data_IF_067796415924
#
_entry.id   IF_067796415924
#
_cell.length_a   1.000
_cell.length_b   1.000
_cell.length_c   1.000
_cell.angle_alpha   90.00
_cell.angle_beta   90.00
_cell.angle_gamma   90.00
#
_symmetry.space_group_name_H-M   'P 1'
#
loop_
_entity.id
_entity.type
_entity.pdbx_description
1 polymer ?
#
# COMPACT_ATOMS: atom_id res chain seq x y z
N UNK A 1 24.59 -66.39 55.41
CA UNK A 1 24.91 -64.87 54.57
C UNK A 1 25.97 -64.45 53.91
N UNK A 2 25.44 -64.69 52.68
CA UNK A 2 25.02 -64.11 51.76
C UNK A 2 24.62 -62.43 52.36
N UNK A 3 25.72 -62.11 51.86
CA UNK A 3 25.57 -60.64 50.82
C UNK A 3 26.75 -60.39 49.59
N UNK A 4 26.48 -60.42 48.55
CA UNK A 4 27.67 -59.80 47.41
C UNK A 4 27.15 -58.67 46.78
N UNK A 5 28.22 -57.65 46.45
CA UNK A 5 27.91 -56.46 45.95
C UNK A 5 28.42 -56.60 44.92
N UNK A 6 27.31 -55.84 43.89
CA UNK A 6 27.82 -55.26 42.28
C UNK A 6 28.01 -53.74 42.94
N UNK A 7 29.01 -53.21 42.30
CA UNK A 7 29.39 -52.82 40.59
C UNK A 7 28.69 -51.67 40.42
N UNK A 8 29.27 -50.62 40.02
CA UNK A 8 28.69 -49.00 39.55
C UNK A 8 28.27 -49.37 38.13
N UNK A 9 26.94 -49.62 38.25
CA UNK A 9 25.89 -49.12 36.52
C UNK A 9 26.46 -47.45 36.37
N UNK A 10 27.13 -47.28 35.62
CA UNK A 10 27.36 -46.39 34.90
C UNK A 10 26.57 -46.29 33.52
N UNK A 11 24.95 -45.80 33.82
CA UNK A 11 24.10 -45.08 33.17
C UNK A 11 24.83 -43.44 32.35
N UNK A 12 25.34 -43.98 31.19
CA UNK A 12 25.65 -42.98 30.64
C UNK A 12 24.36 -42.21 30.23
N UNK A 13 24.27 -41.20 30.31
CA UNK A 13 23.32 -40.34 29.92
C UNK A 13 23.52 -39.24 28.79
N UNK A 14 23.08 -39.99 27.44
CA UNK A 14 23.61 -39.27 26.38
C UNK A 14 22.96 -38.20 26.52
N UNK A 15 23.32 -36.73 26.94
CA UNK A 15 22.93 -35.48 27.04
C UNK A 15 22.76 -35.09 25.51
N UNK A 16 22.19 -35.33 24.83
CA UNK A 16 21.70 -34.88 23.30
C UNK A 16 21.27 -33.10 23.86
N UNK A 17 23.22 -32.55 23.31
CA UNK A 17 22.71 -31.17 23.57
C UNK A 17 22.20 -30.77 22.34
N UNK A 18 20.35 -30.65 22.37
CA UNK A 18 19.89 -30.15 21.61
C UNK A 18 20.30 -28.71 21.53
N UNK A 19 20.80 -28.53 20.64
CA UNK A 19 21.51 -26.84 20.07
C UNK A 19 20.48 -25.54 20.33
N UNK A 20 20.37 -24.54 20.22
CA UNK A 20 19.64 -23.79 21.22
C UNK A 20 18.90 -23.18 19.51
N UNK A 21 17.85 -22.89 19.33
CA UNK A 21 17.68 -22.54 17.73
C UNK A 21 18.14 -20.87 17.09
N UNK A 22 18.67 -20.51 17.97
CA UNK A 22 19.67 -19.41 17.31
C UNK A 22 21.25 -19.78 17.26
N UNK A 23 21.79 -21.17 17.42
CA UNK A 23 22.82 -22.02 17.28
C UNK A 23 23.00 -22.50 15.99
N UNK A 24 21.28 -23.26 15.93
CA UNK A 24 21.22 -23.89 14.60
C UNK A 24 20.68 -23.38 13.17
N UNK A 25 20.22 -21.88 13.72
CA UNK A 25 20.14 -20.56 12.90
C UNK A 25 21.68 -19.95 12.07
N UNK A 26 22.17 -19.80 13.56
CA UNK A 26 23.59 -19.06 12.88
C UNK A 26 24.71 -20.53 11.83
N UNK A 27 24.63 -21.64 12.04
CA UNK A 27 25.20 -22.93 10.83
C UNK A 27 24.67 -22.68 9.40
N UNK A 28 23.86 -21.84 9.21
CA UNK A 28 23.33 -21.43 7.94
C UNK A 28 23.82 -20.26 7.46
N UNK A 29 24.62 -19.34 8.14
CA UNK A 29 25.06 -18.20 7.28
C UNK A 29 26.43 -18.84 6.78
N UNK A 30 27.08 -19.49 6.65
CA UNK A 30 27.75 -20.26 5.78
C UNK A 30 27.57 -20.71 4.31
N UNK A 31 26.67 -20.68 4.54
CA UNK A 31 25.42 -21.36 3.00
C UNK A 31 24.92 -20.67 2.57
N UNK A 32 24.66 -19.06 2.96
CA UNK A 32 24.33 -17.92 2.50
C UNK A 32 25.18 -17.15 1.98
N UNK A 33 26.38 -16.81 1.84
CA UNK A 33 27.44 -16.01 1.67
C UNK A 33 27.61 -16.03 0.23
N UNK A 34 28.60 -15.04 0.19
CA UNK A 34 28.70 -15.56 -1.73
C UNK A 34 29.88 -16.22 -1.82
N UNK A 35 30.14 -17.06 -2.78
CA UNK A 35 31.08 -18.21 -3.50
C UNK A 35 30.19 -19.37 -3.18
N UNK A 36 28.76 -20.30 -1.86
CA UNK A 36 28.40 -21.16 -1.43
C UNK A 36 28.02 -21.41 -3.04
N UNK A 37 27.98 -23.23 -2.57
CA UNK A 37 27.51 -23.88 -4.01
C UNK A 37 26.34 -23.47 -4.31
N UNK A 38 25.54 -23.35 -4.86
CA UNK A 38 23.98 -22.94 -5.50
C UNK A 38 23.26 -23.96 -5.26
N UNK A 39 23.28 -25.59 -5.00
CA UNK A 39 22.43 -26.26 -4.43
C UNK A 39 22.24 -26.08 -2.84
N UNK A 40 23.17 -25.88 -2.48
CA UNK A 40 23.61 -25.83 -1.10
C UNK A 40 22.79 -24.20 -0.28
N UNK A 41 23.20 -23.47 -1.17
CA UNK A 41 22.25 -22.00 -0.76
C UNK A 41 20.97 -22.03 -1.47
N UNK A 42 20.63 -22.45 -2.53
CA UNK A 42 18.96 -22.82 -2.39
C UNK A 42 18.58 -23.15 -1.26
N UNK A 43 18.96 -24.53 -0.78
CA UNK A 43 18.40 -25.55 0.29
C UNK A 43 18.37 -24.59 1.70
N UNK A 44 19.86 -23.89 1.63
CA UNK A 44 19.75 -22.56 2.74
C UNK A 44 18.95 -21.67 2.91
N UNK A 45 18.41 -21.09 2.14
CA UNK A 45 17.54 -19.79 1.60
C UNK A 45 15.82 -20.46 1.92
N UNK A 46 16.19 -21.71 1.00
CA UNK A 46 15.10 -22.46 1.28
C UNK A 46 14.14 -22.24 2.76
N UNK A 47 14.91 -23.08 3.92
CA UNK A 47 14.89 -22.62 5.16
C UNK A 47 14.59 -21.81 5.94
N UNK A 48 15.49 -20.30 5.39
CA UNK A 48 14.93 -19.14 5.88
C UNK A 48 13.40 -18.56 5.24
N UNK A 49 13.03 -18.60 4.07
CA UNK A 49 12.19 -18.71 3.99
C UNK A 49 11.44 -19.15 4.40
N UNK A 50 11.13 -20.54 4.92
CA UNK A 50 10.12 -21.64 5.88
C UNK A 50 9.70 -20.54 7.18
N UNK A 51 10.79 -20.35 8.03
CA UNK A 51 10.93 -19.46 8.84
C UNK A 51 10.69 -18.19 9.13
N UNK A 52 10.44 -17.73 8.04
CA UNK A 52 10.05 -16.13 7.52
C UNK A 52 8.25 -15.89 7.23
N UNK A 53 8.38 -17.20 7.16
CA UNK A 53 5.99 -17.69 6.80
C UNK A 53 5.37 -17.04 8.39
N UNK A 54 6.32 -17.41 9.44
CA UNK A 54 5.80 -17.64 10.85
C UNK A 54 6.11 -16.37 11.91
N UNK A 55 5.14 -15.47 12.37
CA UNK A 55 5.85 -14.02 13.35
C UNK A 55 7.53 -14.51 14.32
N UNK A 56 7.20 -16.29 15.51
CA UNK A 56 8.31 -16.27 15.71
C UNK A 56 9.61 -16.30 15.06
N UNK A 57 9.45 -17.62 14.04
CA UNK A 57 10.49 -17.58 13.11
C UNK A 57 11.21 -15.74 12.29
N UNK A 58 10.02 -14.96 11.99
CA UNK A 58 10.78 -13.36 12.11
C UNK A 58 11.38 -13.41 13.05
N UNK A 59 10.83 -13.09 14.16
CA UNK A 59 11.57 -12.80 15.48
C UNK A 59 12.70 -13.61 15.79
N UNK A 60 13.40 -14.96 15.92
CA UNK A 60 14.30 -14.97 15.36
C UNK A 60 15.27 -14.33 14.87
N UNK A 61 15.02 -14.25 13.41
CA UNK A 61 15.75 -13.89 12.31
C UNK A 61 16.24 -12.56 12.71
N UNK A 62 15.37 -11.78 13.76
CA UNK A 62 15.72 -10.19 14.08
C UNK A 62 16.74 -9.88 15.01
N UNK A 63 17.40 -11.24 15.36
CA UNK A 63 18.42 -11.10 16.54
C UNK A 63 19.94 -11.21 16.15
N UNK A 64 19.57 -11.78 14.17
CA UNK A 64 21.05 -12.55 13.73
C UNK A 64 21.24 -11.50 12.47
N UNK A 65 21.71 -9.95 12.45
CA UNK A 65 22.16 -9.01 11.70
C UNK A 65 22.74 -9.76 10.61
N UNK A 66 23.79 -10.43 10.71
CA UNK A 66 24.64 -11.39 9.43
C UNK A 66 23.83 -11.99 8.64
N UNK A 67 22.79 -12.63 9.12
CA UNK A 67 21.48 -13.86 8.27
C UNK A 67 21.04 -12.60 7.78
N UNK A 68 20.29 -11.56 8.17
CA UNK A 68 19.66 -10.86 7.73
C UNK A 68 20.53 -9.89 6.56
N UNK A 69 21.78 -9.91 6.76
CA UNK A 69 22.48 -8.93 5.52
C UNK A 69 23.11 -10.33 4.37
N UNK A 70 23.35 -11.21 4.96
CA UNK A 70 23.16 -12.04 3.78
C UNK A 70 22.14 -12.44 3.26
N UNK A 71 20.93 -12.63 3.26
CA UNK A 71 19.63 -12.80 3.01
C UNK A 71 19.26 -11.60 1.95
N UNK A 72 19.35 -10.14 2.30
CA UNK A 72 19.43 -9.28 1.48
C UNK A 72 20.07 -9.16 0.63
N UNK A 73 21.20 -9.05 0.52
CA UNK A 73 22.41 -9.29 -0.44
C UNK A 73 22.70 -10.67 -1.50
N UNK A 74 21.73 -11.47 -1.42
CA UNK A 74 21.20 -12.67 -1.90
C UNK A 74 19.79 -12.11 -2.68
N UNK A 75 18.61 -11.59 -1.65
CA UNK A 75 17.70 -11.07 -2.68
C UNK A 75 18.17 -10.02 -3.61
N UNK A 76 19.19 -9.48 -3.39
CA UNK A 76 19.53 -8.57 -4.88
C UNK A 76 20.53 -8.56 -5.38
N UNK A 77 20.83 -10.16 -5.63
CA UNK A 77 21.84 -10.83 -6.62
C UNK A 77 21.40 -10.76 -7.80
N UNK A 78 22.38 -10.88 -8.78
CA UNK A 78 21.76 -11.07 -10.29
C UNK A 78 20.97 -12.95 -10.02
N UNK A 79 20.28 -13.03 -10.88
CA UNK A 79 19.94 -14.83 -10.51
C UNK A 79 21.56 -15.77 -10.67
N UNK A 80 21.19 -16.92 -9.86
CA UNK A 80 20.38 -17.77 -10.16
C UNK A 80 18.99 -17.96 -9.19
N UNK A 81 18.19 -19.20 -8.93
CA UNK A 81 17.25 -19.37 -8.32
C UNK A 81 16.68 -19.31 -6.93
N UNK A 82 18.20 -19.01 -5.98
CA UNK A 82 18.17 -19.02 -4.67
C UNK A 82 17.98 -17.52 -4.62
N UNK A 83 18.40 -16.50 -5.31
CA UNK A 83 17.64 -14.91 -5.48
C UNK A 83 16.53 -14.86 -4.96
N UNK A 84 15.68 -15.54 -5.73
CA UNK A 84 14.12 -15.44 -6.00
C UNK A 84 13.47 -15.99 -4.38
N UNK A 85 14.09 -16.90 -4.40
CA UNK A 85 13.36 -17.55 -2.59
C UNK A 85 14.21 -16.68 -1.44
N UNK A 86 15.33 -16.22 -1.76
CA UNK A 86 15.04 -15.06 -0.51
C UNK A 86 14.52 -13.49 -1.37
N UNK A 87 14.46 -12.80 -2.45
CA UNK A 87 13.61 -11.84 -2.53
C UNK A 87 12.16 -12.36 -1.80
N UNK A 88 11.64 -13.66 -1.83
CA UNK A 88 10.27 -13.88 -0.99
C UNK A 88 10.45 -13.58 0.58
N UNK A 89 11.43 -13.96 0.92
CA UNK A 89 11.79 -14.02 2.52
C UNK A 89 12.07 -12.80 2.87
N UNK A 90 12.74 -11.80 1.81
CA UNK A 90 12.81 -10.50 2.46
C UNK A 90 11.13 -9.68 2.21
N UNK A 91 10.69 -10.62 1.66
CA UNK A 91 9.16 -9.51 1.72
C UNK A 91 8.12 -9.56 2.84
N UNK A 92 8.84 -11.21 3.51
CA UNK A 92 7.73 -11.68 3.98
C UNK A 92 8.64 -10.79 5.74
N UNK A 93 9.84 -10.75 5.84
CA UNK A 93 10.47 -10.30 7.07
C UNK A 93 10.04 -8.23 6.63
N UNK A 94 9.88 -7.67 5.19
CA UNK A 94 9.61 -6.63 5.40
C UNK A 94 8.44 -6.13 5.95
N UNK A 95 7.09 -7.42 5.74
CA UNK A 95 5.92 -6.99 6.59
C UNK A 95 5.64 -6.95 7.48
N UNK A 96 6.84 -7.16 8.18
CA UNK A 96 6.96 -7.22 9.73
C UNK A 96 7.34 -5.58 10.55
N UNK A 97 6.70 -4.43 10.69
CA UNK A 97 7.29 -3.20 11.39
C UNK A 97 8.52 -3.71 12.42
N UNK A 98 8.23 -4.57 13.20
CA UNK A 98 9.17 -4.53 14.15
C UNK A 98 10.43 -5.12 14.03
N UNK A 99 10.81 -5.53 12.35
CA UNK A 99 11.95 -5.96 11.43
C UNK A 99 12.56 -4.66 10.94
N UNK A 100 12.34 -3.59 10.74
CA UNK A 100 12.25 -2.78 9.90
C UNK A 100 13.68 -2.21 10.26
N UNK A 101 14.10 -1.83 11.55
CA UNK A 101 15.04 -1.11 11.88
C UNK A 101 16.55 -2.38 12.34
N UNK A 102 16.01 -3.29 12.76
CA UNK A 102 16.85 -4.86 12.49
C UNK A 102 17.74 -4.92 10.93
N UNK A 103 16.45 -4.87 9.93
CA UNK A 103 17.34 -5.49 9.02
C UNK A 103 17.96 -4.23 8.35
N UNK A 104 17.41 -2.64 8.31
CA UNK A 104 18.30 -1.43 7.68
C UNK A 104 19.89 -1.20 8.38
N UNK A 105 19.80 -1.47 9.82
CA UNK A 105 21.06 -2.14 10.58
C UNK A 105 21.84 -2.67 10.09
N UNK A 106 21.73 -3.53 9.63
CA UNK A 106 21.89 -4.34 8.82
C UNK A 106 22.34 -4.48 7.92
N UNK A 107 22.04 -3.96 7.21
CA UNK A 107 22.43 -3.55 5.48
C UNK A 107 21.63 -2.20 5.10
N UNK A 108 22.75 -1.24 5.40
CA UNK A 108 22.27 0.23 5.43
C UNK A 108 22.09 0.56 3.74
N UNK A 109 22.60 -0.48 2.82
CA UNK A 109 22.61 -0.01 1.15
C UNK A 109 20.91 -0.89 0.37
N UNK A 110 20.65 -1.61 1.04
CA UNK A 110 19.35 -2.35 1.34
C UNK A 110 18.13 -1.26 -0.09
N UNK A 111 18.04 -0.69 0.19
CA UNK A 111 16.87 0.29 -0.21
C UNK A 111 17.41 0.75 -1.36
N UNK A 112 18.71 1.08 -1.53
CA UNK A 112 19.39 1.32 -3.14
C UNK A 112 19.16 0.14 -3.72
N UNK A 113 19.64 -0.60 -3.20
CA UNK A 113 19.62 -2.14 -4.21
C UNK A 113 18.83 -2.83 -4.49
N UNK A 114 17.38 -2.54 -3.60
CA UNK A 114 16.22 -3.31 -4.12
C UNK A 114 15.51 -2.00 -5.22
N UNK A 115 15.67 -0.87 -4.49
CA UNK A 115 15.22 0.27 -5.76
C UNK A 115 15.79 -0.20 -6.93
N UNK A 116 17.04 -0.64 -7.27
CA UNK A 116 17.73 -0.92 -8.87
C UNK A 116 17.16 -2.12 -8.87
N UNK A 117 16.89 -3.07 -8.67
CA UNK A 117 16.17 -4.31 -8.76
C UNK A 117 14.48 -3.55 -9.37
N UNK A 118 14.11 -3.34 -8.54
CA UNK A 118 12.31 -2.79 -8.69
C UNK A 118 12.29 -2.29 -9.91
N UNK A 119 13.45 -1.40 -10.62
CA UNK A 119 13.41 -0.67 -11.08
C UNK A 119 14.40 -1.06 -13.12
N UNK A 120 14.97 -2.74 -13.04
CA UNK A 120 15.45 -3.28 -13.71
C UNK A 120 14.23 -4.02 -14.57
N UNK A 121 14.21 -3.53 -15.77
CA UNK A 121 13.25 -4.34 -16.51
C UNK A 121 13.90 -5.74 -16.92
N UNK A 122 15.04 -6.23 -16.50
CA UNK A 122 15.55 -7.74 -17.12
C UNK A 122 15.30 -7.99 -15.60
N UNK A 123 15.03 -7.55 -14.55
CA UNK A 123 15.51 -8.19 -13.04
C UNK A 123 13.89 -9.06 -13.29
N UNK A 124 14.16 -10.53 -12.96
CA UNK A 124 12.93 -11.49 -12.97
C UNK A 124 12.16 -11.61 -11.40
N UNK A 125 12.61 -10.97 -10.49
CA UNK A 125 12.15 -10.65 -8.93
C UNK A 125 11.67 -9.30 -8.61
N UNK A 126 11.86 -8.32 -9.74
CA UNK A 126 11.53 -6.75 -9.66
C UNK A 126 10.37 -6.48 -8.79
N UNK A 127 9.16 -7.81 -8.95
CA UNK A 127 7.96 -7.81 -8.10
C UNK A 127 8.20 -7.98 -6.66
N UNK A 128 9.21 -9.07 -6.07
CA UNK A 128 9.29 -8.97 -4.99
C UNK A 128 10.33 -7.81 -4.49
N UNK A 129 11.52 -7.40 -5.04
CA UNK A 129 11.68 -5.77 -4.76
C UNK A 129 10.86 -4.94 -4.55
N UNK A 130 9.75 -4.76 -5.51
CA UNK A 130 8.64 -3.76 -5.24
C UNK A 130 8.17 -3.94 -3.94
N UNK A 131 7.18 -5.12 -3.94
CA UNK A 131 6.99 -5.61 -2.88
C UNK A 131 7.72 -5.08 -1.14
N UNK A 132 8.98 -5.52 -1.24
CA UNK A 132 9.42 -5.23 -0.30
C UNK A 132 9.79 -3.60 0.28
N UNK A 133 10.04 -2.98 -0.71
CA UNK A 133 10.22 -1.45 -0.99
C UNK A 133 8.93 -0.58 0.02
N UNK A 134 7.65 -1.33 -0.49
CA UNK A 134 6.28 -1.22 -0.67
C UNK A 134 5.73 -1.23 0.98
N UNK A 135 6.57 -2.45 1.53
CA UNK A 135 6.42 -2.72 3.31
C UNK A 135 7.05 -1.94 4.16
N UNK A 136 8.47 -1.57 3.64
CA UNK A 136 9.77 -0.74 4.46
C UNK A 136 9.36 0.68 4.52
N UNK A 137 8.62 0.95 3.27
CA UNK A 137 8.54 3.01 2.47
C UNK A 137 6.87 3.09 3.61
N UNK A 138 6.22 2.32 4.60
CA UNK A 138 4.61 2.34 5.42
C UNK A 138 5.99 3.29 6.59
N UNK A 139 6.78 3.05 6.76
CA UNK A 139 7.47 3.97 8.03
C UNK A 139 7.97 5.11 7.33
N UNK A 140 7.92 5.87 8.34
CA UNK A 140 7.96 7.71 7.66
C UNK A 140 9.96 7.54 7.01
N UNK A 141 11.09 6.96 8.56
CA UNK A 141 12.38 6.76 7.70
C UNK A 141 12.75 5.98 6.95
N UNK A 142 12.19 5.13 6.69
CA UNK A 142 12.81 4.60 5.32
C UNK A 142 12.06 4.54 4.20
N UNK A 143 11.06 5.47 4.26
CA UNK A 143 10.67 6.14 3.07
C UNK A 143 11.06 7.52 2.86
N UNK A 144 11.56 8.18 3.64
CA UNK A 144 12.69 9.57 3.48
C UNK A 144 13.90 9.08 2.89
N UNK A 145 14.70 7.84 3.11
CA UNK A 145 15.75 7.14 2.70
C UNK A 145 15.83 6.67 1.70
N UNK A 146 14.33 6.23 1.05
CA UNK A 146 14.13 5.86 0.02
C UNK A 146 13.97 6.91 -1.38
N UNK A 147 13.37 7.81 -0.79
CA UNK A 147 13.05 9.31 -1.53
C UNK A 147 14.45 10.17 -2.09
N UNK A 148 15.70 9.69 -0.90
CA UNK A 148 16.63 10.80 -0.82
C UNK A 148 17.51 9.61 -1.99
N UNK A 149 17.25 8.24 -1.91
CA UNK A 149 18.00 7.64 -2.82
C UNK A 149 17.43 7.51 -4.16
N UNK A 150 15.89 8.08 -4.53
CA UNK A 150 15.45 8.04 -5.77
C UNK A 150 16.06 9.14 -6.17
N UNK A 151 16.38 10.51 -5.37
CA UNK A 151 16.93 11.57 -6.09
C UNK A 151 18.37 11.76 -5.71
N UNK A 152 19.46 10.87 -5.79
CA UNK A 152 20.56 11.00 -6.05
C UNK A 152 20.79 9.67 -6.63
N UNK A 153 20.22 9.09 -7.71
CA UNK A 153 20.34 8.12 -8.78
C UNK A 153 20.51 9.34 -9.74
N UNK A 154 21.44 8.12 -10.89
CA UNK A 154 22.16 8.68 -12.22
C UNK A 154 21.66 9.76 -12.86
N UNK A 155 22.78 10.93 -13.28
CA UNK A 155 21.86 11.76 -14.34
C UNK A 155 21.30 11.75 -15.71
N UNK A 156 20.17 12.42 -15.88
CA UNK A 156 19.52 12.08 -17.40
C UNK A 156 17.92 11.47 -16.98
N UNK A 157 17.45 11.45 -15.73
CA UNK A 157 16.60 10.93 -15.33
C UNK A 157 16.13 10.79 -13.96
N UNK A 158 15.00 11.39 -13.31
CA UNK A 158 14.96 11.53 -12.38
C UNK A 158 14.44 10.16 -11.31
N UNK A 159 14.64 9.40 -9.90
CA UNK A 159 14.76 7.78 -10.05
C UNK A 159 13.01 8.02 -9.86
N UNK A 160 12.61 8.99 -9.22
CA UNK A 160 10.97 8.95 -9.25
C UNK A 160 10.20 8.78 -10.74
N UNK A 161 10.48 9.64 -11.37
CA UNK A 161 10.21 9.53 -13.28
C UNK A 161 10.43 7.93 -14.04
N UNK A 162 11.37 7.35 -13.36
CA UNK A 162 11.67 6.08 -13.99
C UNK A 162 10.77 5.43 -13.09
N UNK A 163 10.22 5.65 -11.93
CA UNK A 163 9.24 4.45 -11.31
C UNK A 163 8.11 4.93 -12.01
N UNK A 164 7.54 6.20 -11.88
CA UNK A 164 6.23 5.99 -12.52
C UNK A 164 6.28 5.44 -13.72
N UNK A 165 7.34 5.92 -14.90
CA UNK A 165 7.10 5.52 -16.10
C UNK A 165 6.89 3.63 -15.88
N UNK A 166 7.84 2.92 -15.31
CA UNK A 166 7.77 1.67 -14.83
C UNK A 166 6.32 1.29 -14.10
N UNK A 167 5.18 1.83 -13.66
CA UNK A 167 4.19 1.62 -13.24
C UNK A 167 3.37 1.80 -14.11
N UNK A 168 3.58 2.69 -15.33
CA UNK A 168 2.26 3.60 -15.78
C UNK A 168 2.49 2.31 -17.57
N UNK A 169 4.09 2.08 -18.00
CA UNK A 169 4.19 1.71 -19.16
C UNK A 169 3.75 -0.31 -19.15
N UNK A 170 2.70 -0.43 -19.64
CA UNK A 170 2.41 -1.85 -19.97
C UNK A 170 3.64 -2.58 -20.35
N UNK A 171 3.83 -4.10 -20.06
CA UNK A 171 5.28 -4.66 -20.30
C UNK A 171 6.97 -4.10 -20.22
N UNK A 172 6.84 -2.69 -18.96
CA UNK A 172 7.73 -2.42 -18.61
C UNK A 172 9.10 -3.67 -18.28
N UNK A 173 8.80 -4.27 -17.76
CA UNK A 173 9.33 -5.74 -17.20
C UNK A 173 8.64 -6.98 -17.95
N UNK A 174 9.11 -7.89 -18.77
CA UNK A 174 8.58 -8.86 -19.36
C UNK A 174 8.35 -10.13 -18.20
N UNK A 175 8.73 -10.15 -16.98
CA UNK A 175 9.24 -11.40 -16.28
C UNK A 175 7.61 -11.17 -15.24
N UNK A 176 7.72 -9.74 -14.76
CA UNK A 176 6.77 -9.71 -13.95
C UNK A 176 6.10 -8.32 -13.68
N UNK A 177 4.34 -7.88 -14.01
CA UNK A 177 3.78 -6.70 -14.13
C UNK A 177 4.45 -5.67 -12.94
N UNK A 178 4.60 -6.11 -11.86
CA UNK A 178 5.16 -4.57 -10.96
C UNK A 178 3.78 -3.59 -10.49
N UNK A 179 2.85 -4.64 -9.81
CA UNK A 179 1.79 -3.95 -9.40
C UNK A 179 2.25 -3.68 -8.25
N UNK A 180 3.26 -3.88 -7.05
CA UNK A 180 3.67 -3.02 -5.65
C UNK A 180 4.74 -1.61 -5.77
N UNK A 181 4.66 -1.70 -7.27
CA UNK A 181 4.97 -0.25 -7.71
C UNK A 181 4.06 1.05 -7.26
N UNK A 182 2.63 0.66 -6.61
CA UNK A 182 1.55 1.10 -6.69
C UNK A 182 1.69 1.77 -5.43
N UNK A 183 1.54 0.87 -4.48
CA UNK A 183 1.59 1.05 -2.74
C UNK A 183 2.58 1.60 -2.81
N UNK A 184 3.61 1.20 -3.46
CA UNK A 184 5.32 1.84 -3.04
C UNK A 184 5.14 3.97 -3.60
N UNK A 185 4.55 4.27 -4.64
CA UNK A 185 4.51 5.21 -4.91
C UNK A 185 3.15 6.25 -4.02
N UNK A 186 2.09 5.68 -3.71
CA UNK A 186 1.26 5.77 -2.52
C UNK A 186 2.12 6.41 -1.35
N UNK A 187 2.94 5.26 -0.79
CA UNK A 187 3.65 5.60 0.62
C UNK A 187 4.77 7.00 0.14
N UNK A 188 5.30 6.43 -0.69
CA UNK A 188 6.21 7.91 -1.57
C UNK A 188 5.54 9.14 -1.26
N UNK A 189 4.04 9.48 -1.73
CA UNK A 189 3.17 10.72 -2.02
C UNK A 189 2.61 11.42 -0.59
N UNK A 190 3.24 10.20 0.68
CA UNK A 190 2.96 11.20 1.67
C UNK A 190 3.90 12.38 2.15
N UNK A 191 5.08 12.07 1.32
CA UNK A 191 6.18 13.16 1.15
C UNK A 191 5.66 14.40 0.55
N UNK A 192 6.06 15.52 0.91
CA UNK A 192 5.73 17.05 0.05
C UNK A 192 6.23 16.90 -1.17
N UNK A 193 7.72 16.54 -0.93
CA UNK A 193 8.82 16.91 -2.36
C UNK A 193 8.08 16.07 -3.12
N UNK A 194 7.59 14.94 -3.06
CA UNK A 194 7.42 13.27 -4.05
C UNK A 194 6.09 14.21 -4.44
N UNK A 195 5.00 14.56 -4.00
CA UNK A 195 4.21 15.54 -4.77
C UNK A 195 4.02 16.84 -5.16
N UNK A 196 4.94 17.30 -4.99
CA UNK A 196 5.64 18.64 -5.71
C UNK A 196 5.78 18.22 -6.95
N UNK A 197 6.88 16.80 -7.12
CA UNK A 197 7.51 15.63 -8.02
C UNK A 197 6.09 15.92 -9.15
N UNK A 198 5.19 15.25 -8.44
CA UNK A 198 3.60 14.21 -8.95
C UNK A 198 3.04 15.83 -9.85
N UNK A 199 2.76 17.12 -9.29
CA UNK A 199 1.93 17.69 -9.59
C UNK A 199 2.87 19.06 -10.40
N UNK A 200 3.79 18.62 -10.64
CA UNK A 200 4.74 19.52 -11.68
C UNK A 200 3.98 19.23 -13.07
N UNK A 201 3.07 20.45 -13.04
CA UNK A 201 2.29 21.18 -14.58
C UNK A 201 3.33 20.67 -15.60
N UNK A 202 4.64 20.84 -15.72
CA UNK A 202 5.05 20.86 -17.20
C UNK A 202 5.51 19.15 -17.61
N UNK A 203 5.42 18.46 -16.48
CA UNK A 203 5.75 17.09 -16.73
C UNK A 203 4.37 15.92 -16.96
N UNK A 204 3.39 16.68 -16.94
CA UNK A 204 2.27 15.94 -16.83
C UNK A 204 2.19 14.32 -15.78
N UNK A 205 2.37 14.45 -15.17
CA UNK A 205 3.03 13.38 -14.08
C UNK A 205 1.67 12.15 -13.44
N UNK A 206 0.68 13.42 -12.45
CA UNK A 206 -0.42 12.84 -12.52
C UNK A 206 -1.22 12.54 -13.75
N UNK A 207 -1.15 13.20 -14.45
CA UNK A 207 -2.28 12.65 -15.65
C UNK A 207 -1.76 11.42 -16.11
N UNK A 208 -0.61 11.03 -16.02
CA UNK A 208 -0.29 9.75 -16.45
C UNK A 208 -0.61 8.42 -15.47
N UNK A 209 -1.14 8.50 -14.19
CA UNK A 209 -1.63 7.94 -13.29
C UNK A 209 -3.48 7.56 -13.54
N UNK A 210 -4.09 8.80 -13.93
CA UNK A 210 -5.24 8.66 -14.14
C UNK A 210 -6.12 7.46 -14.76
N UNK A 211 -5.35 7.06 -15.61
CA UNK A 211 -6.05 5.59 -16.07
C UNK A 211 -6.27 4.46 -15.97
N UNK A 212 -4.93 4.32 -14.83
CA UNK A 212 -4.85 3.48 -13.85
C UNK A 212 -5.61 3.61 -12.51
N UNK A 213 -6.47 4.16 -12.42
CA UNK A 213 -7.88 4.05 -11.63
C UNK A 213 -9.13 2.84 -11.60
N UNK A 214 -8.90 2.87 -13.07
CA UNK A 214 -9.41 1.66 -13.33
C UNK A 214 -8.64 0.36 -14.04
N UNK A 215 -7.24 -0.05 -13.19
CA UNK A 215 -6.95 -1.06 -13.89
C UNK A 215 -7.27 -2.31 -13.05
N UNK A 216 -7.78 -3.11 -14.13
CA UNK A 216 -9.16 -4.39 -13.51
C UNK A 216 -7.87 -5.66 -13.03
N UNK A 217 -6.38 -5.36 -13.63
CA UNK A 217 -5.92 -7.14 -13.61
C UNK A 217 -5.20 -7.00 -12.03
N UNK A 218 -5.24 -5.92 -11.17
CA UNK A 218 -4.80 -5.98 -10.02
C UNK A 218 -5.33 -4.60 -9.15
N UNK A 219 -6.08 -4.84 -7.98
CA UNK A 219 -6.61 -4.23 -6.77
C UNK A 219 -5.16 -3.54 -6.61
N UNK A 220 -4.46 -4.38 -5.96
CA UNK A 220 -3.10 -3.41 -5.51
C UNK A 220 -2.29 -1.87 -5.86
N UNK A 221 -2.07 -2.47 -7.55
CA UNK A 221 -2.04 -1.24 -8.43
C UNK A 221 -2.80 -0.20 -8.10
N UNK A 222 -4.01 -0.63 -8.37
CA UNK A 222 -5.13 -0.05 -8.40
C UNK A 222 -5.42 1.24 -7.04
N UNK A 223 -5.51 0.49 -5.90
CA UNK A 223 -5.75 1.12 -4.80
C UNK A 223 -4.60 2.30 -4.52
N UNK A 224 -2.88 1.33 -5.01
CA UNK A 224 -1.90 2.11 -4.79
C UNK A 224 -1.71 3.49 -5.36
N UNK A 225 -2.18 3.56 -6.75
CA UNK A 225 -2.72 4.47 -7.23
C UNK A 225 -3.70 5.77 -6.87
N UNK A 226 -4.90 5.31 -6.26
CA UNK A 226 -6.01 5.64 -6.02
C UNK A 226 -5.46 6.61 -4.62
N UNK A 227 -4.63 5.61 -3.61
CA UNK A 227 -3.77 6.22 -2.59
C UNK A 227 -2.98 7.89 -2.64
N UNK A 228 -2.01 7.41 -3.99
CA UNK A 228 -1.09 8.36 -4.73
C UNK A 228 -2.38 9.49 -5.15
N UNK A 229 -3.45 9.51 -5.80
CA UNK A 229 -4.11 10.82 -6.01
C UNK A 229 -4.64 11.27 -5.23
N UNK A 230 -5.21 10.38 -3.82
CA UNK A 230 -5.62 11.29 -2.65
C UNK A 230 -4.81 12.14 -1.70
N UNK A 231 -3.76 11.74 -2.01
CA UNK A 231 -2.68 12.37 -1.10
C UNK A 231 -2.16 13.67 -1.42
N UNK A 232 -2.20 13.27 -3.35
CA UNK A 232 -1.86 14.73 -4.18
C UNK A 232 -3.22 15.63 -4.12
N UNK A 233 -4.07 15.22 -3.40
CA UNK A 233 -5.52 15.90 -3.12
C UNK A 233 -5.65 16.53 -2.04
N UNK A 234 -4.26 16.48 -0.84
CA UNK A 234 -3.86 17.44 0.29
C UNK A 234 -3.43 19.07 -0.38
N UNK A 235 -2.79 19.00 -1.13
CA UNK A 235 -2.70 20.03 -2.22
C UNK A 235 -3.47 21.29 -2.71
N UNK A 236 -4.56 21.67 -1.74
CA UNK A 236 -5.17 22.71 -2.44
C UNK A 236 -5.04 24.04 -2.72
N UNK A 237 -3.67 24.09 -3.09
CA UNK A 237 -3.38 25.49 -4.22
C UNK A 237 -2.97 24.33 -5.68
N UNK A 238 -3.63 23.73 -5.29
CA UNK A 238 -3.60 22.61 -7.33
C UNK A 238 -5.03 22.12 -7.26
N UNK A 239 -6.03 22.48 -6.50
CA UNK A 239 -7.26 21.82 -6.89
C UNK A 239 -7.83 22.46 -8.37
N UNK A 240 -8.03 23.84 -8.43
CA UNK A 240 -8.01 24.40 -9.67
C UNK A 240 -7.77 24.08 -11.18
N UNK A 241 -6.55 23.49 -10.88
CA UNK A 241 -5.64 23.12 -11.80
C UNK A 241 -6.25 21.31 -12.07
N UNK A 242 -6.51 20.61 -10.59
CA UNK A 242 -6.73 19.48 -10.92
C UNK A 242 -7.90 18.92 -11.38
N UNK A 243 -8.68 19.87 -11.27
CA UNK A 243 -10.18 19.60 -11.40
C UNK A 243 -10.36 20.54 -13.22
N UNK A 244 -9.77 21.67 -13.33
CA UNK A 244 -9.74 22.12 -14.63
C UNK A 244 -9.22 21.38 -15.74
N UNK A 245 -9.58 21.69 -17.05
CA UNK A 245 -9.30 20.90 -18.18
C UNK A 245 -8.23 20.34 -18.09
N UNK A 246 -7.03 20.97 -17.47
CA UNK A 246 -5.31 20.24 -17.78
C UNK A 246 -5.04 18.60 -17.10
N UNK A 247 -5.71 18.30 -16.63
CA UNK A 247 -6.06 17.20 -15.76
C UNK A 247 -7.20 16.46 -15.74
N UNK A 248 -8.58 17.35 -15.48
CA UNK A 248 -9.20 16.61 -15.38
C UNK A 248 -9.85 15.65 -14.41
N UNK A 249 -9.45 15.50 -13.12
CA UNK A 249 -9.32 14.26 -12.55
C UNK A 249 -10.70 13.64 -12.08
N UNK A 250 -11.76 14.87 -12.04
CA UNK A 250 -13.08 14.58 -11.47
C UNK A 250 -13.60 12.87 -11.97
N UNK A 251 -13.65 12.86 -13.46
CA UNK A 251 -14.33 11.91 -14.22
C UNK A 251 -13.76 10.65 -13.81
N UNK A 252 -11.90 10.70 -13.62
CA UNK A 252 -11.11 9.41 -12.89
C UNK A 252 -11.99 8.76 -11.62
N UNK A 253 -11.99 9.34 -10.82
CA UNK A 253 -12.58 9.51 -9.46
C UNK A 253 -13.87 9.43 -9.02
N UNK A 254 -14.92 9.70 -10.11
CA UNK A 254 -16.05 9.35 -10.08
C UNK A 254 -17.13 8.03 -11.21
N UNK A 255 -15.88 7.74 -11.91
CA UNK A 255 -16.14 6.35 -13.05
C UNK A 255 -16.05 5.36 -12.00
N UNK A 256 -14.95 4.56 -11.25
CA UNK A 256 -15.04 3.97 -10.55
C UNK A 256 -16.17 3.52 -9.53
N UNK A 257 -16.67 4.55 -8.71
CA UNK A 257 -17.98 4.85 -7.89
C UNK A 257 -19.38 4.72 -9.01
N UNK A 258 -19.38 4.64 -10.02
CA UNK A 258 -20.80 4.79 -10.63
C UNK A 258 -21.17 3.37 -10.94
N UNK A 259 -22.58 2.89 -10.98
CA UNK A 259 -22.86 1.90 -11.50
C UNK A 259 -24.13 1.82 -12.77
N UNK A 260 -24.91 0.85 -13.15
CA UNK A 260 -25.24 0.89 -14.45
C UNK A 260 -26.42 1.77 -14.40
N UNK A 261 -26.95 2.35 -13.20
CA UNK A 261 -28.06 3.30 -13.35
C UNK A 261 -28.34 4.21 -14.34
N UNK A 262 -29.45 4.58 -14.67
CA UNK A 262 -29.85 5.05 -16.09
C UNK A 262 -30.65 6.75 -15.19
N UNK A 263 -29.85 7.74 -15.63
CA UNK A 263 -30.28 8.96 -15.58
C UNK A 263 -31.22 9.64 -16.41
N UNK A 264 -32.21 10.87 -16.37
CA UNK A 264 -32.92 11.66 -17.10
C UNK A 264 -31.74 12.32 -17.87
N UNK A 265 -32.43 13.09 -19.17
CA UNK A 265 -31.50 13.62 -19.90
C UNK A 265 -31.25 15.13 -19.39
N UNK A 266 -31.65 15.55 -18.38
CA UNK A 266 -31.44 16.94 -17.85
C UNK A 266 -30.19 16.48 -16.67
N UNK A 267 -30.15 15.70 -15.99
CA UNK A 267 -29.13 15.20 -15.29
C UNK A 267 -28.07 14.20 -16.15
N UNK A 268 -28.01 14.11 -16.96
CA UNK A 268 -26.93 13.27 -18.03
C UNK A 268 -26.76 14.30 -18.61
N UNK A 269 -27.29 15.84 -19.28
CA UNK A 269 -26.17 17.24 -19.43
C UNK A 269 -25.70 17.85 -18.64
N UNK A 270 -25.68 17.37 -17.60
CA UNK A 270 -24.55 17.79 -16.22
C UNK A 270 -23.17 17.33 -16.45
N UNK A 271 -23.41 15.76 -16.21
CA UNK A 271 -22.81 14.95 -15.80
C UNK A 271 -21.24 15.09 -17.17
N UNK A 272 -19.98 14.94 -16.84
CA UNK A 272 -18.65 14.52 -17.76
C UNK A 272 -19.06 13.28 -18.55
N UNK A 273 -18.73 13.77 -19.77
CA UNK A 273 -18.75 12.85 -20.89
C UNK A 273 -18.53 11.54 -20.40
N UNK A 274 -17.45 10.90 -19.79
CA UNK A 274 -17.18 9.49 -19.69
C UNK A 274 -17.91 8.84 -18.55
N UNK A 275 -19.10 9.57 -18.04
CA UNK A 275 -19.81 9.39 -16.90
C UNK A 275 -21.49 9.09 -17.40
N UNK A 276 -21.45 9.60 -18.86
CA UNK A 276 -22.80 9.48 -19.97
C UNK A 276 -23.07 8.26 -20.23
N UNK A 277 -24.34 7.83 -20.36
CA UNK A 277 -24.93 6.35 -21.11
C UNK A 277 -23.33 5.53 -20.95
N UNK A 278 -23.70 5.31 -19.68
CA UNK A 278 -22.94 3.97 -18.93
C UNK A 278 -23.53 2.56 -19.55
N UNK A 279 -22.90 1.29 -19.77
CA UNK A 279 -23.42 0.78 -20.37
C UNK A 279 -24.03 -0.52 -19.10
N UNK A 280 -25.23 -1.47 -19.31
CA UNK A 280 -26.06 -2.06 -18.36
C UNK A 280 -25.42 -3.12 -17.43
N UNK A 281 -23.74 -3.64 -17.80
CA UNK A 281 -23.01 -4.21 -17.23
C UNK A 281 -21.97 -3.41 -16.44
N UNK A 282 -22.00 -2.06 -16.27
CA UNK A 282 -21.41 -1.35 -15.83
C UNK A 282 -20.96 -1.88 -13.95
N UNK A 283 -19.95 -2.25 -13.64
CA UNK A 283 -19.66 -2.57 -12.21
C UNK A 283 -19.14 -1.31 -11.40
N UNK A 284 -18.86 -1.06 -10.07
CA UNK A 284 -18.66 -0.40 -9.25
C UNK A 284 -17.39 -1.19 -8.75
N UNK A 285 -16.26 0.01 -8.34
CA UNK A 285 -15.12 -0.62 -7.63
C UNK A 285 -15.50 -1.82 -6.86
N UNK A 286 -15.27 -2.97 -6.94
CA UNK A 286 -15.72 -4.51 -6.07
C UNK A 286 -14.86 -3.82 -4.36
N UNK A 287 -13.52 -3.41 -4.50
CA UNK A 287 -12.73 -3.15 -3.38
C UNK A 287 -13.18 -1.91 -2.27
N UNK A 288 -14.05 -2.31 -1.10
CA UNK A 288 -14.24 -1.32 -0.24
C UNK A 288 -13.45 -0.01 0.40
N UNK A 289 -12.08 -0.44 0.28
CA UNK A 289 -11.00 0.41 0.61
C UNK A 289 -10.78 1.49 -0.38
N UNK A 290 -10.95 0.59 -2.08
CA UNK A 290 -10.63 1.82 -2.73
C UNK A 290 -11.90 2.96 -2.95
N UNK A 291 -12.52 2.10 -2.34
CA UNK A 291 -14.37 3.02 -2.90
C UNK A 291 -13.71 4.50 -1.99
N UNK A 292 -13.56 3.97 -0.96
CA UNK A 292 -13.21 4.71 0.09
C UNK A 292 -12.30 5.90 -0.04
N UNK A 293 -11.10 4.87 -0.15
CA UNK A 293 -10.32 6.46 -0.98
C UNK A 293 -10.75 7.22 -1.67
N UNK A 294 -11.69 6.72 -3.04
CA UNK A 294 -12.14 8.05 -3.76
C UNK A 294 -12.55 8.67 -3.35
N UNK A 295 -13.60 8.61 -2.79
CA UNK A 295 -14.76 9.34 -1.78
C UNK A 295 -14.01 10.73 -1.07
N UNK A 296 -12.88 9.98 -0.15
CA UNK A 296 -12.29 10.99 0.17
C UNK A 296 -10.69 11.70 -0.73
N UNK A 297 -11.05 11.19 -1.57
CA UNK A 297 -9.51 11.91 -2.56
C UNK A 297 -11.03 13.18 -3.11
N UNK A 298 -12.06 12.85 -3.95
CA UNK A 298 -13.39 13.80 -3.95
C UNK A 298 -13.84 14.94 -3.16
N UNK A 299 -13.88 14.44 -1.61
CA UNK A 299 -13.72 14.88 -0.28
C UNK A 299 -12.80 15.98 0.11
N UNK A 300 -11.05 15.75 -0.31
CA UNK A 300 -10.16 16.82 -0.07
C UNK A 300 -10.77 17.86 -0.93
N UNK A 301 -10.70 17.29 -2.59
CA UNK A 301 -11.38 18.56 -3.52
C UNK A 301 -12.26 19.37 -2.96
N UNK A 302 -13.38 18.85 -2.54
CA UNK A 302 -14.74 19.91 -2.04
C UNK A 302 -13.81 20.52 -1.12
N UNK A 303 -12.32 20.87 0.07
CA UNK A 303 -11.85 21.82 0.92
C UNK A 303 -11.91 23.18 0.56
N UNK A 304 -12.05 23.60 -0.81
CA UNK A 304 -12.02 24.69 -1.43
C UNK A 304 -13.29 24.75 -1.78
N UNK A 305 -13.96 26.60 -2.07
CA UNK A 305 -14.80 27.47 -2.43
C UNK A 305 -14.94 26.93 -3.93
N UNK A 306 -13.57 26.85 -4.73
CA UNK A 306 -13.71 27.21 -6.31
C UNK A 306 -13.94 24.93 -6.52
N UNK A 307 -13.59 24.54 -5.44
CA UNK A 307 -13.27 22.86 -5.73
C UNK A 307 -14.76 22.19 -5.74
N UNK A 308 -15.56 22.84 -4.11
CA UNK A 308 -17.03 22.55 -4.37
C UNK A 308 -18.13 23.16 -5.60
N UNK A 309 -17.78 24.26 -5.49
CA UNK A 309 -18.70 24.38 -6.78
C UNK A 309 -18.41 23.36 -8.46
N UNK A 310 -17.11 23.32 -8.29
CA UNK A 310 -16.93 22.48 -9.73
C UNK A 310 -17.18 21.03 -9.39
N UNK A 311 -17.28 20.66 -8.18
CA UNK A 311 -17.42 19.37 -8.03
C UNK A 311 -18.99 18.96 -8.36
N UNK A 312 -19.64 20.01 -7.60
CA UNK A 312 -21.62 20.21 -7.71
C UNK A 312 -21.59 20.31 -9.16
N UNK A 313 -21.02 21.48 -9.99
CA UNK A 313 -21.47 21.22 -11.09
C UNK A 313 -21.25 20.41 -12.25
N UNK A 314 -20.30 19.69 -12.33
CA UNK A 314 -20.00 17.94 -13.12
C UNK A 314 -20.92 17.22 -12.28
N UNK A 315 -21.78 17.17 -11.36
CA UNK A 315 -22.99 16.30 -11.30
C UNK A 315 -22.33 15.20 -11.12
N UNK A 316 -21.76 15.78 -9.10
CA UNK A 316 -21.05 14.75 -8.50
C UNK A 316 -21.86 13.89 -7.59
N UNK A 317 -22.43 14.77 -7.30
CA UNK A 317 -24.16 14.51 -6.75
C UNK A 317 -24.82 13.14 -6.85
N UNK A 318 -24.68 13.17 -8.24
CA UNK A 318 -26.02 11.86 -9.25
C UNK A 318 -25.05 10.68 -8.77
N UNK A 319 -24.01 10.63 -8.85
CA UNK A 319 -23.48 9.56 -8.75
C UNK A 319 -23.16 9.28 -7.72
N UNK A 320 -23.37 9.52 -6.43
CA UNK A 320 -22.89 9.63 -5.40
C UNK A 320 -24.11 9.37 -4.57
N UNK A 321 -25.20 10.21 -4.88
CA UNK A 321 -26.73 9.30 -4.56
C UNK A 321 -26.86 7.89 -4.81
N UNK A 322 -26.71 7.64 -6.01
CA UNK A 322 -27.17 5.67 -6.28
C UNK A 322 -26.09 4.87 -5.73
N UNK A 323 -24.50 5.65 -5.56
CA UNK A 323 -23.38 5.03 -4.66
C UNK A 323 -24.10 4.45 -3.31
N UNK A 324 -24.33 5.55 -1.96
CA UNK A 324 -25.05 6.01 -1.20
C UNK A 324 -26.15 4.81 -1.02
N UNK A 325 -27.06 4.40 -2.03
CA UNK A 325 -28.24 3.77 -1.70
C UNK A 325 -27.64 2.18 -1.89
N UNK A 326 -27.25 1.97 -2.99
CA UNK A 326 -26.29 0.64 -3.03
C UNK A 326 -24.86 0.54 -2.37
N UNK A 327 -24.26 1.14 -1.63
CA UNK A 327 -23.35 0.73 -0.98
C UNK A 327 -23.39 -0.45 0.13
N UNK A 328 -23.08 -1.32 0.03
CA UNK A 328 -23.02 -2.37 1.46
C UNK A 328 -22.48 -1.89 2.41
N UNK A 329 -20.98 -1.43 2.15
CA UNK A 329 -20.30 -1.45 3.52
C UNK A 329 -20.74 0.04 4.32
N UNK A 330 -20.67 -0.53 5.18
CA UNK A 330 -21.45 0.71 6.70
C UNK A 330 -20.06 1.82 6.77
N UNK A 331 -19.36 1.65 6.44
CA UNK A 331 -17.82 2.71 6.58
C UNK A 331 -17.78 3.72 5.63
N UNK A 332 -17.98 2.97 4.04
CA UNK A 332 -17.78 3.39 3.07
C UNK A 332 -19.04 4.61 2.68
N UNK A 333 -20.88 4.30 3.44
CA UNK A 333 -21.42 4.74 3.23
C UNK A 333 -21.50 5.90 3.80
N UNK A 334 -20.98 6.15 5.13
CA UNK A 334 -20.43 7.09 6.37
C UNK A 334 -20.09 8.06 5.55
N UNK A 335 -18.81 7.60 4.92
CA UNK A 335 -17.39 8.50 3.51
C UNK A 335 -18.47 8.89 3.27
N UNK A 336 -19.64 8.60 2.25
CA UNK A 336 -20.58 8.84 1.12
C UNK A 336 -21.72 10.10 1.82
N UNK A 337 -21.79 10.10 2.90
CA UNK A 337 -23.21 10.44 3.40
C UNK A 337 -22.35 11.93 3.55
N UNK A 338 -21.24 12.05 4.28
CA UNK A 338 -20.12 13.02 4.32
C UNK A 338 -19.90 13.55 3.54
N UNK A 339 -19.76 13.33 2.31
CA UNK A 339 -19.82 13.94 1.33
C UNK A 339 -20.67 14.60 0.43
N UNK A 340 -21.96 13.74 0.22
CA UNK A 340 -23.38 14.38 -0.46
C UNK A 340 -23.60 15.89 0.72
N UNK A 341 -23.38 15.47 2.32
CA UNK A 341 -23.81 16.34 2.80
C UNK A 341 -22.93 17.84 2.28
N UNK A 342 -21.59 18.26 2.43
CA UNK A 342 -20.89 19.18 1.55
C UNK A 342 -21.21 19.42 0.34
N UNK A 343 -21.63 18.75 -0.64
CA UNK A 343 -22.63 19.18 -2.09
C UNK A 343 -23.87 19.56 -1.89
N UNK A 344 -24.86 19.08 -1.06
CA UNK A 344 -25.81 19.73 -0.96
C UNK A 344 -26.05 21.01 0.12
N UNK A 345 -25.05 20.91 0.84
CA UNK A 345 -25.10 22.38 2.03
C UNK A 345 -24.58 23.55 1.66
N UNK A 346 -24.99 24.32 2.34
CA UNK A 346 -24.81 25.92 1.55
C UNK A 346 -23.78 26.39 1.92
N UNK A 347 -22.93 27.38 1.08
CA UNK A 347 -21.62 27.54 1.00
C UNK A 347 -21.31 27.86 2.42
N UNK A 348 -20.28 27.95 3.12
CA UNK A 348 -19.85 28.56 4.09
C UNK A 348 -19.61 29.65 4.32
N UNK A 349 -19.32 30.78 5.32
CA UNK A 349 -19.49 31.94 5.42
C UNK A 349 -18.10 32.59 5.18
N UNK A 350 -18.00 33.50 4.50
CA UNK A 350 -17.10 34.56 4.19
C UNK A 350 -16.21 34.35 5.01
N UNK A 351 -14.66 33.75 5.23
CA UNK A 351 -13.86 33.86 5.63
C UNK A 351 -13.29 31.89 5.83
N UNK A 352 -14.02 31.28 5.41
CA UNK A 352 -14.01 29.47 5.42
C UNK A 352 -14.08 28.68 3.78
N UNK A 353 -13.48 29.81 2.71
CA UNK A 353 -13.31 29.46 1.70
C UNK A 353 -12.56 28.30 1.32
N UNK A 354 -11.55 28.15 2.58
CA UNK A 354 -10.54 27.02 2.53
C UNK A 354 -10.50 26.46 3.85
N UNK A 355 -11.78 25.20 3.94
CA UNK A 355 -11.31 24.35 4.99
C UNK A 355 -10.20 23.71 5.77
N UNK A 356 -9.16 23.78 5.07
CA UNK A 356 -8.02 23.15 5.23
C UNK A 356 -7.21 24.41 5.86
N UNK A 357 -7.36 25.19 6.00
CA UNK A 357 -6.84 26.54 6.32
C UNK A 357 -7.35 27.12 7.39
N UNK A 358 -8.64 27.08 8.14
CA UNK A 358 -9.11 27.55 9.06
C UNK A 358 -8.83 27.38 10.48
N UNK A 359 -8.94 27.88 11.14
CA UNK A 359 -8.63 27.38 12.66
C UNK A 359 -9.72 27.30 13.26
N UNK A 360 -10.06 25.44 13.70
CA UNK A 360 -11.12 24.84 14.75
C UNK A 360 -10.42 25.06 15.58
N UNK A 361 -12.04 26.00 16.61
CA UNK A 361 -11.14 26.51 18.13
C UNK A 361 -11.72 24.91 18.96
N UNK A 362 -11.66 24.74 20.16
CA UNK A 362 -10.88 23.65 20.54
C UNK A 362 -12.07 22.78 21.34
N UNK A 363 -13.06 23.84 21.83
CA UNK A 363 -14.35 22.90 21.84
C UNK A 363 -15.11 22.69 20.68
N UNK A 364 -15.12 23.21 19.95
CA UNK A 364 -15.77 22.21 18.64
C UNK A 364 -14.94 21.41 17.78
N UNK A 365 -13.28 21.26 18.09
CA UNK A 365 -12.58 20.08 17.31
C UNK A 365 -13.35 18.94 18.63
N UNK A 366 -12.75 19.10 19.87
CA UNK A 366 -13.44 17.88 20.84
C UNK A 366 -15.23 17.35 20.65
N UNK A 367 -15.83 18.24 20.43
CA UNK A 367 -17.48 17.88 20.13
C UNK A 367 -17.17 17.10 18.53
N UNK A 368 -16.38 17.68 17.10
CA UNK A 368 -16.31 16.68 16.38
C UNK A 368 -16.05 15.52 16.83
N UNK A 369 -14.57 15.41 17.50
CA UNK A 369 -14.13 13.69 18.09
C UNK A 369 -15.12 13.36 18.91
N UNK A 370 -16.06 14.02 19.69
CA UNK A 370 -17.29 13.08 20.46
C UNK A 370 -18.13 12.32 19.12
N UNK A 371 -18.64 13.40 18.18
CA UNK A 371 -19.04 12.45 17.25
C UNK A 371 -18.55 11.99 15.93
N UNK A 372 -17.31 11.89 16.10
CA UNK A 372 -17.06 10.95 15.10
C UNK A 372 -16.92 9.47 16.18
N UNK A 373 -16.26 9.70 17.62
CA UNK A 373 -16.42 8.55 18.66
C UNK A 373 -17.67 7.60 18.95
N UNK A 374 -18.87 8.76 18.65
CA UNK A 374 -20.27 7.50 18.95
C UNK A 374 -20.81 7.36 17.66
N UNK A 375 -19.87 8.03 16.63
CA UNK A 375 -20.20 7.16 14.86
C UNK A 375 -19.49 5.75 14.52
N UNK A 376 -18.20 6.20 15.33
CA UNK A 376 -17.55 4.36 15.33
C UNK A 376 -18.16 3.49 16.25
N UNK A 377 -18.92 3.72 17.22
CA UNK A 377 -19.37 2.87 18.37
C UNK A 377 -20.78 2.25 17.81
N UNK A 378 -21.74 2.78 16.55
CA UNK A 378 -22.75 2.50 16.14
C UNK A 378 -22.52 1.50 15.18
N UNK A 379 -21.38 2.01 14.45
CA UNK A 379 -21.13 1.17 12.64
C UNK A 379 -20.66 -0.31 13.78
N UNK A 380 -19.53 -0.27 15.00
CA UNK A 380 -19.40 -1.10 15.71
C UNK A 380 -20.64 -2.22 16.16
N UNK A 381 -21.31 -1.53 16.30
CA UNK A 381 -22.74 -2.16 16.95
C UNK A 381 -23.22 -2.81 16.06
N UNK A 382 -23.43 -2.33 14.96
CA UNK A 382 -24.32 -3.04 13.93
C UNK A 382 -23.95 -3.87 12.67
N UNK A 383 -22.13 -3.84 13.05
CA UNK A 383 -21.58 -5.00 12.31
C UNK A 383 -21.41 -6.32 13.07
N UNK A 384 -21.65 -6.09 14.86
CA UNK A 384 -21.88 -7.11 15.80
C UNK A 384 -23.50 -8.23 15.47
N UNK A 385 -24.30 -7.61 14.81
CA UNK A 385 -25.40 -7.93 14.83
C UNK A 385 -25.81 -9.15 13.58
N UNK A 386 -24.87 -9.57 13.11
CA UNK A 386 -25.10 -10.82 12.29
C UNK A 386 -24.43 -11.97 12.47
N UNK A 387 -25.01 -12.70 13.06
CA UNK A 387 -24.80 -14.30 12.76
C UNK A 387 -23.94 -14.87 13.13
N UNK A 388 -23.29 -14.97 14.59
CA UNK A 388 -22.48 -16.21 15.36
C UNK A 388 -23.09 -17.51 14.32
N UNK A 389 -22.45 -18.16 13.65
CA UNK A 389 -22.50 -19.48 13.17
C UNK A 389 -21.26 -20.63 13.85
N UNK A 390 -21.79 -21.86 14.41
CA UNK A 390 -20.83 -22.28 15.05
C UNK A 390 -19.50 -22.73 14.29
N UNK A 391 -18.34 -23.19 15.57
CA UNK A 391 -16.86 -23.64 14.50
C UNK A 391 -17.47 -24.48 13.86
N UNK A 392 -17.64 -24.68 12.02
CA UNK A 392 -17.06 -25.93 11.60
C UNK A 392 -15.74 -26.68 11.53
N UNK A 393 -15.85 -27.80 11.44
CA UNK A 393 -14.98 -29.00 11.63
C UNK A 393 -14.11 -29.01 10.29
N UNK A 394 -12.59 -28.83 10.71
CA UNK A 394 -11.63 -29.06 9.72
C UNK A 394 -11.78 -30.56 8.64
N UNK A 395 -11.88 -29.88 7.74
CA UNK A 395 -11.57 -30.96 6.58
C UNK A 395 -10.07 -30.65 6.59
N UNK A 396 -10.03 -32.75 6.17
CA UNK A 396 -8.78 -33.23 6.48
C UNK A 396 -8.02 -32.77 4.29
#
# INVERSE_FOLDING_TARGET
MLEAGPGPAGTGALSGQESSPDAELEKLLPFLGPGARADLQAAAVQHVLALTGAGPGRKLLAGHAALLRALAELAAARAPAPARDAARALVNLAADPGLHEPLLAADPELLARLLGRALDPQCPWAEEAAAALANLSREPAPCAALMAALTTAEPGLLGLERLVRALCMPGYNAGTPLHYLGPLLSNLSQLAGARDFLMDRDRCVVQRLLPLTQYSDSSVRRGGVVGTLRNCCFEHRHHEWLLGPQVDILPFLLLPLAGPEEFSEEEMDRLPVDLQYLPSDKQREPDANIRKMLIEAIMLLTATAPGRQQVREQGAYLILRELHSWEPEPDVQVACEKLIQVLIGDEPEPGMENLLEVQVPEDVEQQLKQLDENEQQELAGESGGVGSYPPGTPLA
#
